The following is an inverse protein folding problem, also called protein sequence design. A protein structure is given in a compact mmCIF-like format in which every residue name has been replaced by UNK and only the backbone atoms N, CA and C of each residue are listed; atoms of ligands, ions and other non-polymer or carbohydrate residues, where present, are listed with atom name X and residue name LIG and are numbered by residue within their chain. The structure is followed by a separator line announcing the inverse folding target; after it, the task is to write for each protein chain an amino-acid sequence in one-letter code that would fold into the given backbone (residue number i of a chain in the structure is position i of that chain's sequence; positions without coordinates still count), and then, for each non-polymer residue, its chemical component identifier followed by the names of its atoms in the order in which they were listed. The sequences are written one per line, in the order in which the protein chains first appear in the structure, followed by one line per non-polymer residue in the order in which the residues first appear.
data_IF_412245561184
#
_entry.id   IF_412245561184
#
_cell.length_a   1.000
_cell.length_b   1.000
_cell.length_c   1.000
_cell.angle_alpha   90.00
_cell.angle_beta   90.00
_cell.angle_gamma   90.00
#
_symmetry.space_group_name_H-M   'P 1'
#
loop_
_entity.id
_entity.type
_entity.pdbx_description
1 polymer ?
#
# COMPACT_ATOMS: atom_id res chain seq x y z
N UNK A 1 -5.59 -20.08 19.38
CA UNK A 1 -5.02 -19.84 17.94
C UNK A 1 -5.71 -19.42 16.61
N UNK A 2 -5.10 -18.28 15.56
CA UNK A 2 -6.02 -18.03 14.44
C UNK A 2 -5.36 -19.22 13.50
N UNK A 3 -5.51 -19.59 12.85
CA UNK A 3 -5.27 -20.23 11.74
C UNK A 3 -4.93 -19.92 10.56
N UNK A 4 -3.77 -19.40 9.62
CA UNK A 4 -3.08 -19.08 8.87
C UNK A 4 -2.52 -19.57 7.88
N UNK A 5 -2.74 -19.32 6.31
CA UNK A 5 -2.28 -20.27 5.64
C UNK A 5 -1.47 -19.45 4.44
N UNK A 6 -0.27 -19.38 3.89
CA UNK A 6 0.63 -18.83 2.93
C UNK A 6 1.22 -19.47 1.85
N UNK A 7 0.55 -19.01 0.67
CA UNK A 7 0.85 -19.89 -0.93
C UNK A 7 1.51 -18.72 -1.54
N UNK A 8 2.38 -19.78 -2.13
CA UNK A 8 3.50 -18.91 -2.98
C UNK A 8 2.99 -19.73 -4.43
N UNK A 9 2.29 -18.21 -5.40
CA UNK A 9 2.47 -18.34 -6.90
C UNK A 9 3.67 -18.10 -7.61
N UNK A 10 3.70 -17.91 -9.05
CA UNK A 10 4.32 -16.97 -9.56
C UNK A 10 4.85 -15.79 -9.18
N UNK A 11 5.65 -15.68 -8.52
CA UNK A 11 6.34 -14.15 -7.68
C UNK A 11 8.14 -14.31 -7.59
N UNK A 12 8.36 -13.57 -6.86
CA UNK A 12 9.85 -13.55 -6.23
C UNK A 12 10.44 -13.41 -4.74
N UNK A 13 9.08 -13.82 -4.55
CA UNK A 13 9.36 -14.27 -2.55
C UNK A 13 9.25 -12.83 -1.99
N UNK A 14 9.12 -11.89 -2.56
CA UNK A 14 9.22 -10.35 -2.00
C UNK A 14 8.22 -10.28 -0.90
N UNK A 15 7.67 -10.72 -1.01
CA UNK A 15 5.99 -10.25 -0.02
C UNK A 15 6.56 -11.12 1.30
N UNK A 16 7.07 -12.19 1.27
CA UNK A 16 7.29 -13.33 2.44
C UNK A 16 8.10 -12.39 2.89
N UNK A 17 9.73 -12.47 2.14
CA UNK A 17 10.69 -11.95 3.06
C UNK A 17 10.36 -10.00 3.61
N UNK A 18 9.26 -9.57 3.20
CA UNK A 18 8.73 -8.19 3.77
C UNK A 18 8.25 -8.65 5.53
N UNK A 19 7.21 -9.55 5.38
CA UNK A 19 6.60 -10.15 6.59
C UNK A 19 7.83 -10.32 7.32
N UNK A 20 9.31 -11.31 7.13
CA UNK A 20 10.24 -11.70 8.01
C UNK A 20 11.09 -10.50 8.14
N UNK A 21 10.98 -9.29 7.29
CA UNK A 21 12.20 -8.00 7.86
C UNK A 21 10.93 -7.21 8.88
N UNK A 22 9.94 -7.81 9.20
CA UNK A 22 9.36 -7.18 10.40
C UNK A 22 10.38 -7.70 11.58
N UNK A 23 11.16 -8.67 11.97
CA UNK A 23 12.28 -8.88 12.88
C UNK A 23 11.57 -9.38 14.34
N UNK A 24 12.12 -8.93 14.88
CA UNK A 24 11.32 -8.62 16.79
C UNK A 24 9.80 -8.31 16.79
N UNK A 25 9.30 -7.59 15.51
CA UNK A 25 8.35 -7.36 15.44
C UNK A 25 6.78 -8.20 15.33
N UNK A 26 7.69 -9.34 14.91
CA UNK A 26 6.59 -10.35 14.54
C UNK A 26 6.16 -11.20 15.66
N UNK A 27 7.39 -11.14 16.80
CA UNK A 27 7.38 -11.89 18.43
C UNK A 27 5.59 -11.67 18.97
N UNK A 28 5.34 -10.32 19.44
CA UNK A 28 4.25 -10.33 19.95
C UNK A 28 2.85 -11.17 18.63
N UNK A 29 3.08 -11.31 17.44
CA UNK A 29 1.52 -11.52 16.86
C UNK A 29 1.81 -13.76 16.67
N UNK A 30 3.29 -13.85 16.49
CA UNK A 30 3.51 -15.37 16.16
C UNK A 30 2.70 -16.08 17.33
N UNK A 31 2.89 -15.78 18.40
CA UNK A 31 1.69 -16.93 19.69
C UNK A 31 0.19 -16.90 19.00
N UNK A 32 -0.25 -16.17 18.59
CA UNK A 32 -2.05 -15.79 18.46
C UNK A 32 -2.21 -16.74 17.08
N UNK A 33 -1.16 -17.15 16.41
CA UNK A 33 -0.88 -17.44 14.94
C UNK A 33 -0.67 -19.16 14.79
N UNK A 34 -1.57 -19.47 13.98
CA UNK A 34 -1.03 -21.26 13.60
C UNK A 34 -0.66 -21.20 12.45
N UNK A 35 0.11 -21.20 12.25
CA UNK A 35 0.47 -21.57 10.29
C UNK A 35 0.40 -22.96 10.41
N UNK A 36 -0.61 -23.14 9.32
CA UNK A 36 -0.90 -24.47 8.77
C UNK A 36 -0.59 -24.69 7.22
N UNK A 37 -0.32 -23.76 6.59
CA UNK A 37 0.58 -23.81 5.63
C UNK A 37 1.58 -22.91 5.28
N UNK A 38 2.66 -23.09 5.07
CA UNK A 38 3.38 -21.80 4.66
C UNK A 38 5.29 -22.90 4.27
N UNK A 39 4.80 -22.69 2.67
CA UNK A 39 6.10 -24.11 2.29
C UNK A 39 7.40 -23.96 2.46
N UNK A 40 7.51 -22.64 2.68
CA UNK A 40 9.12 -22.09 3.09
C UNK A 40 10.03 -21.71 4.33
N UNK A 41 8.55 -22.05 5.69
CA UNK A 41 8.71 -21.90 7.30
C UNK A 41 8.16 -23.22 7.55
N UNK A 42 7.28 -23.52 7.67
CA UNK A 42 6.54 -25.45 7.87
C UNK A 42 6.87 -26.13 7.00
N UNK A 43 7.22 -27.44 7.71
CA UNK A 43 7.10 -28.70 6.95
C UNK A 43 6.07 -29.05 5.98
N UNK A 44 4.69 -28.76 6.15
CA UNK A 44 2.88 -28.92 5.98
C UNK A 44 3.47 -28.63 4.22
N UNK A 45 3.59 -29.81 3.41
CA UNK A 45 3.41 -30.16 2.56
C UNK A 45 1.97 -29.88 1.20
N UNK A 46 1.89 -29.92 0.09
CA UNK A 46 0.62 -29.62 -0.90
C UNK A 46 -0.37 -30.21 0.02
N UNK A 47 0.00 -31.69 -0.29
CA UNK A 47 -1.07 -32.50 0.46
C UNK A 47 -2.03 -32.43 1.52
N UNK A 48 -1.30 -31.82 2.73
CA UNK A 48 -1.88 -31.44 3.96
C UNK A 48 -2.74 -30.25 3.83
N UNK A 49 -2.14 -29.15 2.97
CA UNK A 49 -3.37 -28.42 2.51
C UNK A 49 -4.77 -28.68 1.52
N UNK A 50 -4.44 -29.93 0.86
CA UNK A 50 -5.38 -30.57 0.21
C UNK A 50 -6.80 -31.35 1.29
N UNK A 51 -6.41 -31.84 2.24
CA UNK A 51 -6.80 -33.43 3.55
C UNK A 51 -7.58 -31.91 4.23
N UNK A 52 -7.12 -30.69 4.42
CA UNK A 52 -8.23 -29.98 4.99
C UNK A 52 -9.50 -29.57 4.53
N UNK A 53 -10.21 -29.37 5.55
CA UNK A 53 -11.64 -28.88 5.36
C UNK A 53 -11.80 -27.78 4.63
N UNK A 54 -12.95 -27.66 3.83
CA UNK A 54 -13.24 -26.37 3.06
C UNK A 54 -13.44 -25.10 4.11
N UNK A 55 -13.05 -23.95 3.91
CA UNK A 55 -12.98 -22.78 5.44
C UNK A 55 -12.42 -23.41 6.37
N UNK A 56 -11.33 -23.79 6.77
CA UNK A 56 -10.71 -24.56 8.59
C UNK A 56 -10.09 -23.46 8.75
N UNK A 57 -9.13 -22.75 7.52
CA UNK A 57 -8.23 -21.80 7.50
C UNK A 57 -9.05 -19.85 7.48
N UNK A 58 -8.90 -19.29 8.42
CA UNK A 58 -9.43 -18.11 9.27
C UNK A 58 -9.00 -17.36 7.94
N UNK A 59 -8.10 -17.44 7.50
CA UNK A 59 -7.03 -16.16 6.62
C UNK A 59 -5.97 -16.90 5.51
N UNK A 60 -5.84 -16.82 4.65
CA UNK A 60 -4.86 -16.86 3.23
C UNK A 60 -4.15 -16.08 2.94
N UNK A 61 -2.96 -15.89 2.76
CA UNK A 61 -2.55 -14.75 2.11
C UNK A 61 -1.77 -15.72 0.75
N UNK A 62 -1.91 -14.83 -0.15
CA UNK A 62 -1.62 -15.39 -1.89
C UNK A 62 -0.86 -14.48 -2.55
N UNK A 63 0.44 -14.99 -2.57
CA UNK A 63 1.35 -13.57 -3.02
C UNK A 63 1.34 -14.21 -4.28
N UNK A 64 1.97 -14.00 -5.56
CA UNK A 64 1.83 -14.15 -6.77
C UNK A 64 0.87 -14.36 -7.67
N UNK A 65 1.29 -14.03 -8.81
CA UNK A 65 0.40 -13.40 -10.15
C UNK A 65 -0.26 -15.37 -10.42
N UNK A 66 -0.76 -15.32 -11.85
CA UNK A 66 -1.55 -16.65 -12.03
C UNK A 66 -0.64 -16.82 -13.74
N UNK A 67 0.09 -17.68 -13.67
CA UNK A 67 1.30 -17.59 -14.98
C UNK A 67 1.59 -19.17 -15.23
N UNK A 68 1.20 -20.30 -14.25
CA UNK A 68 0.94 -21.77 -14.44
C UNK A 68 -0.15 -22.04 -14.62
N UNK A 69 -0.64 -23.50 -14.74
CA UNK A 69 -1.63 -23.99 -14.31
C UNK A 69 -1.98 -24.70 -12.82
N UNK A 70 -0.83 -25.05 -12.46
CA UNK A 70 -0.69 -24.86 -10.95
C UNK A 70 -1.10 -23.97 -9.83
N UNK A 71 -0.70 -22.68 -10.59
CA UNK A 71 -0.92 -21.36 -9.68
C UNK A 71 -2.37 -21.45 -10.08
N UNK A 72 -3.09 -21.88 -11.47
CA UNK A 72 -4.48 -21.77 -11.13
C UNK A 72 -5.34 -22.14 -9.85
N UNK A 73 -4.84 -24.11 -9.78
CA UNK A 73 -5.48 -24.53 -9.16
C UNK A 73 -5.41 -24.16 -7.53
N UNK A 74 -4.14 -23.59 -7.97
CA UNK A 74 -3.44 -23.17 -5.89
C UNK A 74 -4.23 -22.25 -5.64
N UNK A 75 -4.70 -21.17 -6.54
CA UNK A 75 -5.52 -19.94 -5.95
C UNK A 75 -6.52 -20.85 -5.67
N UNK A 76 -7.24 -21.60 -6.62
CA UNK A 76 -9.13 -21.95 -6.16
C UNK A 76 -8.72 -23.06 -4.92
N UNK A 77 -7.76 -23.71 -4.45
CA UNK A 77 -7.53 -24.56 -3.77
C UNK A 77 -7.75 -23.50 -2.21
N UNK A 78 -7.08 -22.16 -2.14
CA UNK A 78 -6.30 -21.57 -1.20
C UNK A 78 -7.84 -20.76 -1.24
N UNK A 79 -8.87 -20.38 -2.01
CA UNK A 79 -9.98 -20.10 -2.05
C UNK A 79 -11.12 -20.99 -0.82
N UNK A 80 -10.71 -22.16 -1.69
CA UNK A 80 -11.94 -23.26 -0.88
C UNK A 80 -11.69 -23.57 0.51
N UNK A 81 -9.94 -23.52 0.77
CA UNK A 81 -9.31 -23.99 2.17
C UNK A 81 -9.84 -22.63 3.29
N UNK A 82 -9.82 -21.35 2.69
CA UNK A 82 -9.37 -20.16 3.64
C UNK A 82 -11.26 -19.26 3.62
N UNK A 83 -11.81 -18.87 4.53
CA UNK A 83 -12.38 -17.87 4.94
C UNK A 83 -12.50 -16.59 4.25
N UNK A 84 -10.69 -16.27 4.81
CA UNK A 84 -10.51 -14.84 3.93
C UNK A 84 -9.60 -15.08 2.98
N UNK A 85 -9.13 -14.44 2.07
CA UNK A 85 -8.43 -14.44 0.81
C UNK A 85 -7.59 -12.54 0.71
N UNK A 86 -6.40 -12.81 1.03
CA UNK A 86 -5.73 -11.38 0.77
C UNK A 86 -4.65 -11.96 -0.39
N UNK A 87 -4.99 -10.70 -1.20
CA UNK A 87 -3.40 -10.78 -1.99
C UNK A 87 -2.43 -9.73 -1.70
N UNK A 88 -1.65 -10.54 -1.72
CA UNK A 88 -0.50 -10.52 -0.81
C UNK A 88 0.51 -9.85 -1.90
N UNK A 89 0.62 -8.75 -1.88
CA UNK A 89 1.52 -7.71 -3.09
C UNK A 89 1.23 -7.18 -4.27
N UNK A 90 1.28 -6.82 -4.81
CA UNK A 90 1.23 -6.14 -5.85
C UNK A 90 1.37 -7.26 -7.54
N UNK A 91 1.82 -8.38 -7.62
CA UNK A 91 1.53 -9.71 -8.26
C UNK A 91 0.55 -10.14 -8.21
N UNK A 92 -0.21 -10.50 -6.49
CA UNK A 92 -1.14 -11.52 -6.90
C UNK A 92 -2.46 -10.05 -7.25
N UNK A 93 -2.47 -8.94 -6.56
CA UNK A 93 -3.55 -7.57 -6.85
C UNK A 93 -3.43 -6.79 -8.10
N UNK A 94 -2.12 -7.16 -8.91
CA UNK A 94 -2.33 -6.01 -10.37
C UNK A 94 -1.58 -7.33 -11.36
N UNK A 95 -0.70 -8.78 -11.38
CA UNK A 95 0.35 -9.19 -12.07
C UNK A 95 1.93 -8.96 -12.14
N UNK A 96 1.62 -8.03 -11.61
CA UNK A 96 3.37 -6.75 -11.35
C UNK A 96 4.29 -6.79 -12.81
N UNK A 97 5.72 -6.88 -12.45
CA UNK A 97 6.57 -6.70 -13.81
C UNK A 97 6.46 -8.14 -15.26
N UNK A 98 6.39 -8.91 -14.24
CA UNK A 98 6.38 -10.60 -15.45
C UNK A 98 4.99 -10.07 -15.92
N UNK A 99 3.96 -9.45 -15.66
CA UNK A 99 2.46 -9.37 -16.72
C UNK A 99 3.01 -8.33 -17.91
N UNK A 100 4.00 -8.03 -17.96
CA UNK A 100 4.40 -7.36 -19.06
C UNK A 100 4.64 -8.49 -20.19
N UNK A 101 5.24 -9.51 -19.88
CA UNK A 101 4.63 -10.81 -20.81
C UNK A 101 3.88 -10.84 -21.99
N UNK A 102 2.81 -10.63 -20.58
CA UNK A 102 1.17 -10.54 -21.99
C UNK A 102 1.58 -9.62 -22.95
N UNK A 103 2.09 -8.83 -23.26
CA UNK A 103 2.37 -8.31 -24.96
C UNK A 103 3.38 -9.30 -25.99
N UNK A 104 3.54 -10.70 -25.72
CA UNK A 104 3.98 -11.45 -26.67
C UNK A 104 2.67 -12.15 -26.67
N UNK A 105 3.22 -13.07 -27.69
CA UNK A 105 2.25 -14.37 -27.66
C UNK A 105 3.15 -15.28 -26.36
N UNK A 106 2.84 -16.39 -26.40
CA UNK A 106 3.20 -16.91 -25.13
C UNK A 106 4.11 -17.98 -26.01
N UNK A 107 4.00 -18.28 -27.15
CA UNK A 107 4.54 -19.19 -27.47
C UNK A 107 6.19 -18.73 -28.27
N UNK A 108 6.12 -17.42 -28.46
CA UNK A 108 7.43 -16.48 -28.41
C UNK A 108 8.16 -16.13 -27.26
N UNK A 109 7.52 -16.29 -25.74
CA UNK A 109 8.11 -16.14 -24.57
C UNK A 109 8.65 -17.56 -24.24
N UNK A 110 8.06 -18.31 -24.20
CA UNK A 110 8.60 -19.68 -24.27
C UNK A 110 9.97 -20.27 -25.47
N UNK A 111 9.90 -20.14 -26.13
CA UNK A 111 10.64 -19.67 -27.45
C UNK A 111 12.18 -19.11 -27.38
N UNK A 112 11.53 -17.91 -26.40
CA UNK A 112 12.52 -17.07 -26.26
C UNK A 112 13.87 -17.28 -25.00
N UNK A 113 12.74 -18.03 -23.80
CA UNK A 113 13.54 -18.61 -23.05
C UNK A 113 13.91 -19.83 -22.72
N UNK A 114 13.48 -20.58 -23.79
CA UNK A 114 13.55 -22.24 -23.94
C UNK A 114 15.12 -22.45 -24.90
N UNK A 115 14.43 -21.72 -25.91
CA UNK A 115 15.15 -22.31 -27.59
C UNK A 115 16.00 -21.06 -28.18
N UNK A 116 15.73 -19.87 -27.37
CA UNK A 116 16.54 -19.16 -28.44
C UNK A 116 17.69 -17.88 -26.96
N UNK A 117 17.61 -18.24 -26.16
CA UNK A 117 18.31 -17.64 -25.22
C UNK A 117 19.87 -18.17 -25.61
N UNK A 118 20.93 -16.84 -26.15
CA UNK A 118 22.20 -16.81 -26.28
C UNK A 118 23.16 -17.72 -25.59
N UNK A 119 22.42 -17.79 -24.12
CA UNK A 119 23.63 -19.23 -23.38
C UNK A 119 22.70 -20.50 -23.09
N UNK A 120 21.90 -20.81 -24.24
CA UNK A 120 21.26 -22.55 -24.36
C UNK A 120 22.18 -23.33 -25.32
N UNK A 121 22.98 -24.04 -24.96
CA UNK A 121 23.76 -24.88 -25.28
C UNK A 121 23.35 -25.83 -25.87
N UNK A 122 22.42 -26.37 -25.35
CA UNK A 122 21.80 -27.86 -25.80
C UNK A 122 21.21 -27.56 -27.13
N UNK A 123 21.75 -29.36 -28.47
CA UNK A 123 21.49 -29.22 -29.68
C UNK A 123 20.21 -29.06 -29.91
N UNK A 124 19.37 -29.79 -29.48
CA UNK A 124 17.65 -29.78 -29.57
C UNK A 124 16.70 -28.86 -28.23
N UNK A 125 17.41 -27.63 -28.29
CA UNK A 125 16.41 -27.01 -27.47
C UNK A 125 14.82 -26.77 -27.63
N UNK A 126 14.08 -26.85 -26.73
CA UNK A 126 12.86 -26.67 -26.29
C UNK A 126 12.21 -26.51 -24.99
N UNK A 127 10.73 -26.66 -25.01
CA UNK A 127 10.09 -26.42 -23.94
C UNK A 127 10.21 -27.59 -22.60
N UNK A 128 10.86 -27.42 -21.49
CA UNK A 128 10.56 -28.66 -20.49
C UNK A 128 8.89 -28.99 -20.09
N UNK A 129 8.39 -30.16 -20.82
CA UNK A 129 7.42 -30.44 -20.38
C UNK A 129 6.90 -31.35 -19.30
N UNK A 130 7.90 -32.62 -18.83
CA UNK A 130 8.14 -33.46 -18.11
C UNK A 130 7.67 -32.98 -16.45
N UNK A 131 6.73 -33.36 -15.87
CA UNK A 131 6.71 -32.69 -14.09
C UNK A 131 6.44 -31.12 -14.43
N UNK A 132 6.19 -30.30 -15.41
CA UNK A 132 6.10 -29.40 -15.65
C UNK A 132 4.63 -28.73 -15.54
N UNK A 133 4.01 -27.78 -14.52
CA UNK A 133 2.74 -27.74 -14.35
C UNK A 133 2.20 -26.77 -15.77
N UNK A 134 2.89 -26.51 -16.76
CA UNK A 134 2.59 -25.57 -17.78
C UNK A 134 2.26 -24.14 -17.75
N UNK A 135 2.46 -24.31 -18.99
CA UNK A 135 1.86 -22.33 -18.81
C UNK A 135 0.18 -22.07 -19.38
N UNK A 136 -0.33 -20.83 -18.08
CA UNK A 136 -1.66 -20.27 -19.04
C UNK A 136 -1.31 -19.47 -20.25
N UNK A 137 -2.46 -18.96 -20.73
CA UNK A 137 -2.12 -18.45 -22.02
C UNK A 137 -1.86 -16.94 -21.13
N UNK A 138 -2.66 -16.34 -20.73
CA UNK A 138 -1.71 -14.97 -20.15
C UNK A 138 -1.53 -15.09 -18.61
N UNK A 139 -1.09 -14.36 -18.31
CA UNK A 139 -0.32 -13.65 -16.36
C UNK A 139 -1.62 -12.93 -16.17
N UNK A 140 -2.80 -13.01 -15.00
CA UNK A 140 -3.56 -12.81 -14.68
C UNK A 140 -3.54 -12.11 -13.15
N UNK A 141 -4.11 -11.10 -12.82
CA UNK A 141 -3.76 -11.37 -11.24
C UNK A 141 -4.89 -12.43 -10.37
N UNK A 142 -5.17 -12.23 -9.09
CA UNK A 142 -5.60 -13.43 -8.25
C UNK A 142 -7.10 -13.33 -8.60
N UNK A 143 -7.80 -12.07 -8.82
CA UNK A 143 -9.59 -12.22 -8.75
C UNK A 143 -9.77 -12.20 -9.99
N UNK A 144 -8.74 -12.65 -10.65
CA UNK A 144 -9.06 -12.98 -12.36
C UNK A 144 -9.76 -14.58 -12.01
N UNK A 145 -9.44 -15.48 -11.03
CA UNK A 145 -9.82 -16.57 -10.70
C UNK A 145 -10.65 -17.20 -9.53
N UNK A 146 -10.10 -16.38 -8.32
CA UNK A 146 -11.21 -16.52 -7.63
C UNK A 146 -11.47 -14.88 -6.73
N UNK A 147 -12.49 -14.89 -5.88
CA UNK A 147 -12.76 -14.02 -4.91
C UNK A 147 -11.62 -13.62 -4.05
N UNK A 148 -11.20 -12.76 -4.52
CA UNK A 148 -10.60 -11.66 -3.46
C UNK A 148 -11.28 -10.73 -2.50
N UNK A 149 -10.95 -10.94 -1.09
CA UNK A 149 -11.56 -10.48 0.16
C UNK A 149 -10.83 -9.03 0.53
N UNK A 150 -9.24 -8.66 0.23
CA UNK A 150 -8.66 -7.73 0.51
C UNK A 150 -7.34 -7.72 -0.06
N UNK A 151 -6.92 -6.53 -1.08
CA UNK A 151 -5.54 -6.64 -1.50
C UNK A 151 -4.80 -5.27 -0.82
N UNK A 152 -3.41 -6.28 -0.65
CA UNK A 152 -2.61 -5.46 0.00
C UNK A 152 -1.49 -5.38 -1.10
N UNK A 153 -1.21 -4.32 -1.98
CA UNK A 153 -0.22 -3.90 -3.02
C UNK A 153 0.38 -3.54 -2.02
N UNK A 154 2.14 -3.85 -3.47
CA UNK A 154 3.33 -2.86 -2.50
C UNK A 154 4.24 -4.40 -3.17
N UNK A 155 5.77 -3.48 -3.91
CA UNK A 155 6.37 -4.98 -4.56
C UNK A 155 8.09 -4.73 -3.66
N UNK A 156 8.07 -5.16 -2.35
CA UNK A 156 6.60 -5.70 -1.90
C UNK A 156 6.08 -4.64 -0.97
N UNK A 157 4.45 -5.05 -0.22
CA UNK A 157 4.22 -4.60 0.82
C UNK A 157 5.01 -3.79 2.16
N UNK A 158 4.99 -2.71 2.37
CA UNK A 158 5.53 -2.58 3.51
C UNK A 158 5.40 -3.71 5.61
N UNK A 159 6.29 -4.42 5.94
CA UNK A 159 6.10 -4.90 7.01
C UNK A 159 5.37 -4.17 8.27
N UNK A 160 5.11 -3.42 8.49
CA UNK A 160 4.27 -2.48 8.90
C UNK A 160 2.67 -2.51 8.64
N UNK A 161 2.42 -2.81 7.12
CA UNK A 161 1.32 -3.13 6.81
C UNK A 161 0.98 -4.33 6.90
N UNK A 162 1.65 -5.14 6.59
CA UNK A 162 1.50 -6.57 7.05
C UNK A 162 1.06 -6.96 8.24
N UNK A 163 2.25 -6.76 9.40
CA UNK A 163 2.00 -6.83 10.79
C UNK A 163 0.66 -6.33 11.29
N UNK A 164 0.23 -4.54 10.94
CA UNK A 164 -0.99 -4.40 11.58
C UNK A 164 -2.08 -4.78 10.69
N UNK A 165 -2.46 -5.37 9.41
CA UNK A 165 -3.50 -6.23 8.80
C UNK A 165 -3.36 -7.47 9.59
N UNK A 166 -2.58 -8.39 10.06
CA UNK A 166 -2.58 -9.53 11.29
C UNK A 166 -3.02 -8.85 12.57
N UNK A 167 -2.81 -7.92 13.02
CA UNK A 167 -3.20 -7.70 14.39
C UNK A 167 -4.35 -7.40 14.60
N UNK A 168 -5.11 -6.12 13.15
CA UNK A 168 -6.79 -6.71 12.50
C UNK A 168 -7.41 -7.60 12.86
N UNK A 169 -6.49 -8.76 12.39
CA UNK A 169 -7.42 -10.00 12.09
C UNK A 169 -7.29 -10.85 13.31
N UNK A 170 -6.39 -10.68 14.18
CA UNK A 170 -6.53 -11.27 16.01
C UNK A 170 -7.42 -10.54 16.54
N UNK A 171 -8.48 -9.48 16.20
CA UNK A 171 -8.88 -8.68 16.73
C UNK A 171 -7.57 -7.36 17.48
N UNK A 172 -8.33 -6.62 17.20
CA UNK A 172 -7.08 -5.47 17.98
C UNK A 172 -7.04 -5.67 19.39
N UNK A 173 -5.21 -5.99 19.99
CA UNK A 173 -5.05 -6.20 20.97
C UNK A 173 -5.31 -4.44 21.74
N UNK A 174 -5.77 -4.58 23.07
CA UNK A 174 -6.18 -2.92 23.46
C UNK A 174 -4.33 -3.05 23.74
N UNK A 175 -4.01 -1.93 23.02
CA UNK A 175 -3.06 -1.34 23.38
C UNK A 175 -3.36 -0.66 24.66
N UNK A 176 -1.97 -0.86 25.50
CA UNK A 176 -2.29 -0.58 27.24
C UNK A 176 -2.48 1.20 26.98
N UNK A 177 -3.34 1.44 27.43
CA UNK A 177 -3.31 2.89 27.65
C UNK A 177 -3.17 3.49 28.57
N UNK A 178 -1.92 4.54 28.57
CA UNK A 178 -1.16 5.25 29.17
C UNK A 178 -2.20 5.78 30.17
N UNK A 179 -1.76 6.38 31.60
CA UNK A 179 -2.61 7.02 31.97
C UNK A 179 -2.68 8.83 31.69
N UNK A 180 -1.31 8.86 31.43
CA UNK A 180 -1.38 10.50 31.02
C UNK A 180 -0.82 10.69 29.41
N UNK A 181 -1.63 11.64 28.79
CA UNK A 181 -1.60 12.26 27.31
C UNK A 181 -0.24 12.51 26.89
N UNK A 182 0.48 12.60 26.06
CA UNK A 182 1.64 12.63 25.25
C UNK A 182 2.10 14.22 25.61
N UNK A 183 1.13 15.13 25.51
CA UNK A 183 1.47 16.15 25.82
C UNK A 183 1.84 16.65 27.32
N UNK A 184 1.98 16.04 28.34
CA UNK A 184 2.72 15.94 29.60
C UNK A 184 4.33 15.61 29.54
N UNK A 185 4.27 15.19 28.30
CA UNK A 185 5.96 14.82 28.20
C UNK A 185 6.91 15.64 26.57
N UNK A 186 5.70 16.18 26.64
CA UNK A 186 5.98 17.14 25.54
C UNK A 186 6.77 18.63 25.41
N UNK A 187 8.07 18.96 24.97
CA UNK A 187 8.75 20.12 25.07
C UNK A 187 8.18 21.33 24.77
N UNK A 188 7.16 21.04 23.88
CA UNK A 188 6.69 21.94 22.93
C UNK A 188 5.24 22.44 23.49
N UNK A 189 4.86 21.59 24.43
CA UNK A 189 3.68 21.49 25.19
C UNK A 189 3.10 23.17 25.96
N UNK A 190 4.20 23.55 26.55
CA UNK A 190 4.59 25.23 26.84
C UNK A 190 4.67 26.34 26.46
N UNK A 191 5.90 26.26 25.37
CA UNK A 191 5.95 27.37 24.49
C UNK A 191 6.24 26.49 22.83
N UNK A 192 5.79 27.13 21.97
CA UNK A 192 6.03 27.04 20.03
C UNK A 192 4.83 25.43 20.20
N UNK A 193 3.43 25.48 20.67
CA UNK A 193 3.11 24.08 20.35
C UNK A 193 2.39 24.25 18.72
N UNK A 194 2.35 23.19 18.54
CA UNK A 194 2.09 22.98 16.80
C UNK A 194 0.50 23.84 16.82
N UNK A 195 -0.33 22.99 17.99
CA UNK A 195 -1.67 23.78 18.09
C UNK A 195 -1.85 24.86 18.01
N UNK A 196 -1.17 25.82 18.60
CA UNK A 196 -1.12 27.28 18.75
C UNK A 196 -1.05 27.97 16.84
N UNK A 197 0.05 27.17 16.31
CA UNK A 197 0.44 27.28 15.25
C UNK A 197 -0.78 26.83 13.59
N UNK A 198 -1.89 26.42 14.64
CA UNK A 198 -3.20 25.56 13.52
C UNK A 198 -2.47 24.14 12.73
N UNK A 199 -1.61 23.91 13.09
CA UNK A 199 -1.40 22.38 12.34
C UNK A 199 -1.96 21.08 13.07
N UNK A 200 -2.32 20.51 12.80
CA UNK A 200 -2.93 19.50 13.16
C UNK A 200 -1.75 18.41 14.17
N UNK A 201 -1.96 18.49 15.44
CA UNK A 201 -0.89 17.04 16.27
C UNK A 201 -2.07 16.67 17.23
N UNK A 202 -2.14 15.62 17.43
CA UNK A 202 -2.59 14.66 17.80
C UNK A 202 -2.19 13.91 19.27
N UNK A 203 -1.21 14.74 19.92
CA UNK A 203 -0.71 14.65 21.27
C UNK A 203 -1.64 15.01 22.23
N UNK A 204 -2.64 15.66 22.64
CA UNK A 204 -3.37 15.65 23.73
C UNK A 204 -4.08 14.30 23.80
N UNK A 205 -4.47 13.32 22.90
CA UNK A 205 -4.98 12.66 22.64
C UNK A 205 -4.69 11.02 23.19
N UNK A 206 -2.85 11.35 22.42
CA UNK A 206 -2.39 10.06 22.53
C UNK A 206 -1.68 9.49 23.84
N UNK A 207 -1.51 8.03 24.09
CA UNK A 207 -0.85 7.64 25.17
C UNK A 207 0.85 8.18 25.38
N UNK A 208 1.56 8.53 26.30
CA UNK A 208 2.97 8.99 26.86
C UNK A 208 3.31 7.50 27.03
N UNK A 209 4.78 7.98 26.78
CA UNK A 209 6.06 6.65 26.45
C UNK A 209 6.69 6.90 25.02
N UNK A 210 6.27 7.64 24.85
CA UNK A 210 7.22 7.58 22.91
C UNK A 210 8.36 7.97 23.32
N UNK A 211 9.87 7.26 23.22
CA UNK A 211 11.12 7.41 23.13
C UNK A 211 11.59 8.57 21.92
N UNK A 212 10.16 8.33 21.06
CA UNK A 212 11.21 9.22 19.77
C UNK A 212 10.71 10.60 19.75
N UNK A 213 9.57 11.11 20.59
CA UNK A 213 9.48 12.48 20.44
C UNK A 213 9.66 13.54 19.23
N UNK A 214 8.48 12.99 18.05
CA UNK A 214 8.74 13.78 17.05
C UNK A 214 8.53 15.11 17.41
N UNK A 215 7.85 15.44 17.74
CA UNK A 215 7.84 17.12 18.70
C UNK A 215 8.96 17.99 18.46
N UNK A 216 10.09 16.93 19.03
CA UNK A 216 11.47 17.87 19.20
C UNK A 216 11.94 18.14 18.29
N UNK A 217 11.56 17.61 17.40
CA UNK A 217 11.86 17.92 15.80
C UNK A 217 11.22 18.90 15.23
N UNK A 218 10.12 19.12 15.39
CA UNK A 218 9.08 19.69 15.01
C UNK A 218 8.35 19.09 14.74
N UNK A 219 8.24 18.27 14.09
CA UNK A 219 6.94 16.90 13.39
C UNK A 219 6.15 16.77 14.85
N UNK A 220 4.85 16.83 14.06
CA UNK A 220 3.62 16.66 14.73
C UNK A 220 3.60 14.99 15.56
N UNK A 221 2.74 14.87 16.25
CA UNK A 221 2.57 13.80 17.59
C UNK A 221 1.40 13.16 16.35
N UNK A 222 1.66 12.10 15.51
CA UNK A 222 0.48 11.28 14.50
C UNK A 222 0.28 9.97 15.58
N UNK A 223 0.37 10.16 16.80
CA UNK A 223 -0.60 9.41 17.84
C UNK A 223 -0.60 7.51 17.66
N UNK A 224 1.18 7.26 17.45
CA UNK A 224 1.37 6.04 17.45
C UNK A 224 0.86 4.74 18.56
N UNK A 225 1.02 5.16 19.84
CA UNK A 225 1.31 4.61 20.90
C UNK A 225 -0.94 4.27 21.44
N UNK A 226 -1.50 5.06 20.36
CA UNK A 226 -2.90 4.74 20.70
C UNK A 226 -3.41 5.62 21.52
N UNK A 227 -4.51 5.40 22.15
CA UNK A 227 -5.14 6.64 23.28
C UNK A 227 -5.28 6.57 23.94
N UNK A 228 -4.76 7.85 25.11
CA UNK A 228 -4.48 8.17 26.76
C UNK A 228 -5.91 7.57 27.34
N UNK A 229 -5.77 7.57 28.61
CA UNK A 229 -6.67 7.31 29.48
C UNK A 229 -7.40 8.49 29.79
N UNK A 230 -6.56 9.87 29.99
CA UNK A 230 -6.88 11.24 30.18
C UNK A 230 -5.99 12.18 28.95
N UNK A 231 -7.32 13.03 28.51
CA UNK A 231 -6.46 13.95 27.38
C UNK A 231 -5.93 15.34 28.42
N UNK A 232 -5.35 15.69 27.34
CA UNK A 232 -4.87 17.40 27.69
C UNK A 232 -5.86 18.28 27.89
N UNK A 233 -5.49 19.26 28.18
CA UNK A 233 -6.04 20.94 28.32
C UNK A 233 -6.43 21.21 26.64
N UNK A 234 -4.92 20.76 25.91
CA UNK A 234 -4.92 20.98 24.57
C UNK A 234 -6.12 20.20 23.48
N UNK A 235 -6.34 19.45 23.83
CA UNK A 235 -7.53 18.35 23.01
C UNK A 235 -8.70 19.56 22.88
N UNK A 236 -9.25 20.79 23.65
CA UNK A 236 -9.99 21.28 22.98
C UNK A 236 -9.81 22.05 21.98
N UNK A 237 -8.64 22.62 21.50
CA UNK A 237 -8.38 22.87 20.50
C UNK A 237 -7.73 21.83 19.23
N UNK A 238 -7.76 20.90 19.65
CA UNK A 238 -7.59 19.99 18.29
C UNK A 238 -8.77 19.45 17.76
N UNK A 239 -9.95 19.47 18.95
CA UNK A 239 -11.42 19.37 18.58
C UNK A 239 -11.61 20.56 17.68
N UNK A 240 -11.74 21.60 17.92
CA UNK A 240 -12.16 22.79 17.43
C UNK A 240 -11.30 22.69 15.78
N UNK A 241 -10.13 22.35 15.46
CA UNK A 241 -9.65 22.25 14.41
C UNK A 241 -10.05 21.08 13.57
N UNK A 242 -10.33 19.46 14.02
CA UNK A 242 -10.55 18.59 13.31
C UNK A 242 -12.83 19.32 13.39
N UNK A 243 -13.10 20.42 14.18
CA UNK A 243 -14.49 20.61 13.48
C UNK A 243 -14.38 21.15 12.63
N UNK A 244 -13.24 22.13 11.93
CA UNK A 244 -13.05 22.59 10.66
C UNK A 244 -11.90 22.16 9.78
N UNK A 245 -12.51 20.47 9.60
CA UNK A 245 -11.20 20.17 8.77
C UNK A 245 -11.12 19.74 7.27
N UNK A 246 -12.48 20.90 6.84
CA UNK A 246 -12.14 21.24 5.33
C UNK A 246 -11.46 21.81 4.77
N UNK A 247 -10.86 23.13 5.75
CA UNK A 247 -9.99 23.65 5.30
C UNK A 247 -8.59 23.53 5.68
N UNK A 248 -8.04 21.81 5.76
CA UNK A 248 -7.02 22.00 5.72
C UNK A 248 -5.57 22.08 4.81
N UNK A 249 -4.75 22.78 5.27
CA UNK A 249 -3.37 22.52 4.33
C UNK A 249 -2.64 21.15 3.99
N UNK A 250 -2.11 21.27 3.16
CA UNK A 250 -1.85 19.62 2.51
C UNK A 250 -0.37 18.94 3.77
N UNK A 251 0.05 19.73 4.12
CA UNK A 251 0.93 19.28 5.48
C UNK A 251 -0.29 18.44 6.55
N UNK A 252 -1.29 19.07 6.80
CA UNK A 252 -2.32 18.72 7.89
C UNK A 252 -3.06 17.57 7.21
N UNK A 253 -2.96 17.29 6.00
CA UNK A 253 -3.75 16.25 4.92
C UNK A 253 -2.55 14.91 5.43
N UNK A 254 -1.26 14.73 5.31
CA UNK A 254 -0.12 14.00 5.69
C UNK A 254 -0.38 13.81 7.23
N UNK A 255 -0.77 14.26 8.32
CA UNK A 255 -0.48 14.07 9.42
C UNK A 255 -2.14 13.62 9.83
N UNK A 256 -2.88 13.87 9.26
CA UNK A 256 -4.53 13.28 9.64
C UNK A 256 -4.29 11.71 8.68
N UNK A 257 -3.90 11.58 7.80
CA UNK A 257 -3.37 10.25 7.21
C UNK A 257 -2.28 9.83 8.08
N UNK A 258 -1.30 9.66 8.39
CA UNK A 258 -0.51 9.19 9.46
C UNK A 258 -1.44 8.86 11.10
N UNK A 259 -2.30 9.98 10.84
CA UNK A 259 -3.12 9.53 12.22
C UNK A 259 -3.97 8.62 12.24
N UNK A 260 -4.76 8.33 10.88
CA UNK A 260 -5.68 7.18 10.83
C UNK A 260 -5.03 5.94 10.64
N UNK A 261 -3.55 5.94 10.12
CA UNK A 261 -3.36 4.84 9.78
C UNK A 261 -2.48 4.26 11.66
N UNK A 262 -1.84 5.49 12.53
CA UNK A 262 -1.30 4.72 13.85
C UNK A 262 -2.15 4.74 14.56
N UNK A 263 -3.13 5.66 14.95
CA UNK A 263 -3.51 6.20 15.75
C UNK A 263 -5.04 4.91 16.17
N UNK A 264 -5.75 5.19 14.58
CA UNK A 264 -6.76 3.55 14.40
C UNK A 264 -6.05 2.12 14.89
N UNK A 265 -5.23 2.08 14.46
CA UNK A 265 -4.24 0.92 14.07
C UNK A 265 -5.08 0.33 13.02
N UNK A 266 -5.74 1.21 12.35
CA UNK A 266 -6.48 0.31 11.11
C UNK A 266 -5.55 0.47 9.99
N UNK A 267 -5.39 -0.83 9.61
CA UNK A 267 -4.43 -1.06 8.31
C UNK A 267 -5.06 -0.43 6.99
N UNK A 268 -4.39 1.05 6.35
CA UNK A 268 -4.64 1.22 5.44
C UNK A 268 -4.17 0.52 4.68
N UNK A 269 -3.81 -0.48 4.27
CA UNK A 269 -3.80 -1.62 3.42
C UNK A 269 -4.19 -0.67 2.00
N UNK A 270 -3.13 -0.71 0.83
CA UNK A 270 -3.25 -0.09 -0.06
C UNK A 270 -4.23 -1.08 -1.33
N UNK A 271 -5.76 -0.74 -0.62
CA UNK A 271 -6.75 -1.43 -1.32
C UNK A 271 -7.74 -1.33 -0.37
N UNK A 272 -8.10 -1.59 0.95
CA UNK A 272 -8.47 -0.99 2.14
C UNK A 272 -9.42 0.50 1.44
N UNK A 273 -10.68 0.15 0.78
CA UNK A 273 -11.76 1.81 1.08
C UNK A 273 -12.23 1.62 2.07
N UNK A 274 -11.16 2.46 3.29
CA UNK A 274 -11.34 3.09 4.50
C UNK A 274 -12.87 3.86 4.88
N UNK A 275 -13.55 4.26 3.93
CA UNK A 275 -14.31 4.83 3.85
C UNK A 275 -15.91 4.49 3.03
N UNK A 276 -15.34 3.03 2.76
CA UNK A 276 -16.51 2.05 2.16
C UNK A 276 -16.82 1.27 3.46
N UNK A 277 -15.74 0.63 4.29
CA UNK A 277 -16.10 -0.09 5.07
C UNK A 277 -16.44 0.52 6.57
N UNK A 278 -16.12 1.86 6.69
CA UNK A 278 -16.42 2.64 8.04
C UNK A 278 -18.36 3.43 7.26
N UNK A 279 -18.16 3.50 6.10
CA UNK A 279 -19.84 3.74 5.52
C UNK A 279 -20.66 2.73 5.67
N UNK A 280 -20.12 1.33 5.24
CA UNK A 280 -20.96 0.09 5.87
C UNK A 280 -21.02 -0.28 6.93
N UNK A 281 -20.18 0.04 7.75
CA UNK A 281 -20.71 0.22 9.76
C UNK A 281 -21.23 1.31 9.95
N UNK A 282 -21.40 2.28 9.69
CA UNK A 282 -22.21 3.86 9.84
C UNK A 282 -23.63 3.39 9.08
N UNK A 283 -23.62 2.67 8.28
CA UNK A 283 -24.73 2.23 7.47
C UNK A 283 -25.78 1.22 8.50
N UNK A 284 -24.97 0.01 9.01
CA UNK A 284 -25.67 -1.17 9.53
C UNK A 284 -25.97 -0.44 11.30
N UNK A 285 -25.06 0.39 11.90
CA UNK A 285 -25.19 0.55 13.20
C UNK A 285 -25.63 2.28 13.41
N UNK A 286 -26.02 3.12 12.45
CA UNK A 286 -26.30 4.18 12.56
C UNK A 286 -25.09 5.63 12.99
N UNK A 287 -23.84 5.03 13.53
CA UNK A 287 -22.72 5.66 13.77
C UNK A 287 -21.80 5.29 13.75
N UNK A 288 -20.30 6.12 13.45
CA UNK A 288 -19.26 5.49 13.16
C UNK A 288 -18.58 4.72 14.69
N UNK A 289 -18.53 3.59 15.10
CA UNK A 289 -17.86 3.15 16.22
C UNK A 289 -16.17 3.08 16.33
N UNK A 290 -15.53 3.26 16.97
CA UNK A 290 -14.29 2.63 17.20
C UNK A 290 -14.04 1.55 17.67
N UNK A 291 -13.07 0.43 16.82
CA UNK A 291 -12.44 -0.54 17.47
C UNK A 291 -12.14 -0.41 18.79
N UNK A 292 -11.45 0.91 18.62
CA UNK A 292 -11.09 1.26 20.60
C UNK A 292 -12.27 0.62 21.71
N UNK A 293 -12.39 0.18 22.40
CA UNK A 293 -13.54 0.21 23.50
C UNK A 293 -13.03 1.05 24.68
N UNK A 294 -13.81 1.73 25.38
CA UNK A 294 -13.40 2.87 26.85
C UNK A 294 -12.23 4.18 26.13
N UNK A 295 -12.54 4.72 25.65
CA UNK A 295 -11.98 5.78 25.18
C UNK A 295 -12.38 7.24 25.47
N UNK A 296 -11.76 7.95 26.68
CA UNK A 296 -12.13 9.35 26.43
C UNK A 296 -13.14 10.02 25.71
N UNK A 297 -14.44 10.76 26.44
CA UNK A 297 -15.46 11.42 25.99
C UNK A 297 -14.60 12.58 24.59
N UNK A 298 -13.63 13.46 24.89
CA UNK A 298 -12.71 13.80 23.68
C UNK A 298 -12.39 13.26 22.72
N UNK A 299 -11.74 12.04 22.77
CA UNK A 299 -11.29 11.65 21.94
C UNK A 299 -12.01 11.10 21.31
N UNK A 300 -13.34 10.27 21.79
CA UNK A 300 -14.33 10.21 20.85
C UNK A 300 -15.11 11.01 19.80
N UNK A 301 -15.13 12.79 20.12
CA UNK A 301 -15.86 13.60 19.92
C UNK A 301 -14.57 14.07 18.02
N UNK A 302 -13.31 13.65 18.83
CA UNK A 302 -12.08 14.36 17.83
C UNK A 302 -12.63 12.98 16.63
N UNK A 303 -12.75 11.81 17.52
CA UNK A 303 -12.96 10.86 16.23
C UNK A 303 -13.92 10.88 15.47
N UNK A 304 -15.34 11.52 15.65
CA UNK A 304 -16.83 11.39 15.19
C UNK A 304 -16.46 12.89 14.05
N UNK A 305 -15.59 13.56 14.60
CA UNK A 305 -15.61 14.65 13.46
C UNK A 305 -14.71 14.33 12.58
N UNK A 306 -14.11 13.89 12.75
CA UNK A 306 -13.11 13.44 11.39
C UNK A 306 -13.75 12.45 10.99
N UNK A 307 -14.53 11.38 10.84
CA UNK A 307 -15.31 10.54 10.48
C UNK A 307 -16.26 10.93 9.77
N UNK A 308 -17.38 12.24 10.18
CA UNK A 308 -17.93 12.85 9.51
C UNK A 308 -17.30 13.34 8.64
N UNK A 309 -16.64 14.18 8.54
CA UNK A 309 -15.65 14.42 7.75
C UNK A 309 -15.30 13.31 6.53
N UNK A 310 -14.71 12.44 6.88
CA UNK A 310 -14.26 11.20 5.88
C UNK A 310 -15.64 10.87 5.05
N UNK A 311 -16.65 10.66 5.63
CA UNK A 311 -18.02 10.21 5.16
C UNK A 311 -18.15 11.51 4.32
N UNK A 312 -18.44 12.38 3.94
CA UNK A 312 -18.81 13.76 3.90
C UNK A 312 -17.86 13.86 2.44
N UNK A 313 -16.94 13.45 2.50
CA UNK A 313 -15.21 13.81 1.30
C UNK A 313 -14.83 12.98 0.98
N UNK A 314 -15.75 11.65 0.34
CA UNK A 314 -15.35 10.65 0.07
C UNK A 314 -13.70 11.27 -1.06
N UNK A 315 -13.91 12.42 -2.15
CA UNK A 315 -12.41 12.64 -2.02
C UNK A 315 -11.20 12.54 -1.27
N UNK A 316 -11.65 13.01 -0.20
CA UNK A 316 -10.17 13.03 0.84
C UNK A 316 -9.82 11.47 0.60
N UNK A 317 -10.23 10.71 0.46
CA UNK A 317 -10.10 9.09 0.37
C UNK A 317 -10.12 8.73 -0.98
N UNK A 318 -10.43 9.46 -1.81
CA UNK A 318 -10.22 9.42 -3.59
C UNK A 318 -8.55 9.15 -3.38
N UNK A 319 -8.27 8.31 -4.02
CA UNK A 319 -6.76 7.77 -4.29
C UNK A 319 -5.85 8.62 -3.84
N UNK A 320 -5.19 8.61 -2.17
CA UNK A 320 -3.82 9.50 -2.68
C UNK A 320 -3.35 9.23 -3.60
N UNK A 321 -2.14 9.74 -3.84
CA UNK A 321 -1.02 9.51 -5.00
C UNK A 321 0.18 9.35 -3.79
N UNK A 322 0.60 9.21 -4.64
CA UNK A 322 2.27 8.84 -4.03
C UNK A 322 2.87 10.22 -3.73
N UNK A 323 2.64 10.88 -4.47
CA UNK A 323 2.75 13.30 -4.58
C UNK A 323 2.44 13.20 -3.18
N UNK A 324 1.23 12.74 -2.68
CA UNK A 324 0.85 13.14 -1.18
C UNK A 324 2.06 12.96 -0.08
N UNK A 325 2.57 12.23 -0.64
CA UNK A 325 3.70 11.86 0.76
C UNK A 325 4.86 11.59 -0.04
N UNK A 326 5.70 12.58 -0.90
CA UNK A 326 6.64 13.33 -1.67
C UNK A 326 7.08 13.70 -0.74
N UNK A 327 8.15 13.97 -0.53
CA UNK A 327 9.35 15.11 0.28
C UNK A 327 9.94 16.21 -0.79
N UNK A 328 9.81 16.21 -2.34
CA UNK A 328 9.90 16.79 -3.28
C UNK A 328 9.24 17.98 -3.41
N UNK A 329 9.87 19.24 -3.57
CA UNK A 329 9.09 20.97 -3.99
C UNK A 329 8.42 21.00 -5.07
N UNK A 330 6.76 20.63 -5.13
CA UNK A 330 6.25 20.96 -7.21
C UNK A 330 6.64 22.30 -7.45
N UNK A 331 6.69 22.92 -8.18
CA UNK A 331 6.35 24.47 -8.68
C UNK A 331 7.68 25.19 -8.16
N UNK A 332 8.36 24.64 -7.85
CA UNK A 332 10.32 25.06 -7.16
C UNK A 332 10.85 25.93 -8.79
N UNK A 333 11.76 25.69 -8.98
CA UNK A 333 12.61 26.13 -9.91
C UNK A 333 12.84 25.79 -11.38
N UNK A 334 12.77 23.99 -11.31
CA UNK A 334 12.99 23.46 -12.20
C UNK A 334 11.77 23.54 -13.06
N UNK A 335 11.72 23.19 -14.61
CA UNK A 335 10.44 23.05 -15.59
C UNK A 335 11.12 22.22 -16.39
N UNK A 336 10.13 21.02 -16.77
CA UNK A 336 10.39 20.24 -17.76
C UNK A 336 10.34 20.90 -19.22
N UNK A 337 11.55 20.94 -19.80
CA UNK A 337 11.76 21.10 -21.59
C UNK A 337 11.88 19.98 -21.85
N UNK A 338 12.48 18.76 -21.88
CA UNK A 338 12.29 17.35 -22.10
C UNK A 338 12.37 16.23 -21.62
N UNK A 339 12.24 15.58 -21.58
CA UNK A 339 12.16 13.82 -20.90
C UNK A 339 13.54 13.57 -21.05
N UNK A 340 14.11 13.51 -19.53
CA UNK A 340 14.97 12.39 -19.39
C UNK A 340 14.68 11.23 -19.61
N UNK A 341 15.81 9.98 -19.94
CA UNK A 341 15.98 9.08 -19.32
C UNK A 341 16.49 8.82 -17.64
N UNK A 342 16.99 8.00 -17.34
CA UNK A 342 17.11 8.00 -15.48
C UNK A 342 18.69 8.21 -15.59
N UNK A 343 19.21 7.44 -16.57
CA UNK A 343 20.86 7.90 -16.63
C UNK A 343 21.00 9.07 -17.29
N UNK A 344 20.46 10.25 -17.45
CA UNK A 344 20.44 11.26 -18.42
C UNK A 344 20.87 12.71 -16.94
N UNK A 345 22.01 12.45 -17.06
CA UNK A 345 22.03 13.70 -16.16
C UNK A 345 21.91 13.21 -14.11
N UNK A 346 22.37 14.08 -13.19
CA UNK A 346 22.08 14.17 -11.97
C UNK A 346 20.88 14.59 -11.50
N UNK A 347 19.44 13.76 -10.85
CA UNK A 347 18.56 15.37 -10.29
C UNK A 347 19.08 15.82 -9.17
N UNK A 348 18.52 16.99 -8.89
CA UNK A 348 18.83 17.55 -7.30
C UNK A 348 17.59 17.21 -6.73
N UNK A 349 18.18 17.11 -5.69
CA UNK A 349 17.31 16.24 -4.33
C UNK A 349 16.34 17.49 -3.71
N UNK A 350 15.93 18.26 -3.96
CA UNK A 350 15.12 19.33 -3.52
C UNK A 350 13.84 19.40 -3.97
N UNK A 351 13.52 19.53 -5.72
CA UNK A 351 12.86 19.79 -6.72
C UNK A 351 11.80 18.65 -7.14
N UNK A 352 11.17 18.84 -7.49
CA UNK A 352 10.10 17.49 -8.22
C UNK A 352 10.77 16.73 -9.48
N UNK A 353 10.97 15.58 -9.17
CA UNK A 353 12.10 14.95 -10.34
C UNK A 353 11.03 15.11 -11.77
N UNK A 354 9.71 15.57 -11.87
CA UNK A 354 8.75 15.70 -13.26
C UNK A 354 9.50 17.05 -14.01
N UNK A 355 9.08 18.00 -12.84
CA UNK A 355 9.92 19.20 -13.36
C UNK A 355 11.06 19.35 -13.61
N UNK A 356 12.05 18.40 -12.70
CA UNK A 356 13.92 18.38 -13.47
C UNK A 356 13.34 17.62 -14.61
N UNK A 357 12.85 16.75 -15.57
CA UNK A 357 12.79 15.90 -16.87
C UNK A 357 12.30 14.55 -16.45
N UNK A 358 12.49 14.30 -15.45
CA UNK A 358 11.98 12.45 -15.23
C UNK A 358 11.02 11.87 -15.55
N UNK A 359 10.26 10.71 -15.83
CA UNK A 359 9.22 10.23 -15.77
C UNK A 359 9.05 9.50 -14.31
N UNK A 360 8.47 10.25 -13.28
CA UNK A 360 8.47 9.64 -12.27
C UNK A 360 6.30 9.14 -12.18
N UNK A 361 6.13 8.03 -11.82
CA UNK A 361 4.84 7.73 -11.89
C UNK A 361 4.33 7.82 -11.01
N UNK A 362 4.33 8.90 -9.96
CA UNK A 362 4.21 9.10 -8.61
C UNK A 362 2.44 9.57 -8.41
N UNK A 363 1.92 10.74 -9.64
CA UNK A 363 0.99 11.20 -9.46
C UNK A 363 -0.47 10.11 -10.22
N UNK A 364 0.34 9.28 -10.66
CA UNK A 364 -0.51 8.02 -11.31
C UNK A 364 -0.62 6.98 -10.43
N UNK A 365 -0.27 6.61 -9.59
CA UNK A 365 0.81 5.37 -8.52
C UNK A 365 -0.92 5.58 -7.41
N UNK A 366 -0.97 4.75 -6.75
CA UNK A 366 -1.17 4.82 -5.29
C UNK A 366 -0.51 4.79 -4.37
N UNK A 367 -0.64 5.87 -3.27
CA UNK A 367 -0.11 6.33 -1.93
C UNK A 367 0.07 4.85 -1.12
N UNK A 368 0.92 4.77 -0.03
CA UNK A 368 1.14 4.01 1.37
C UNK A 368 2.45 3.86 1.36
N UNK A 369 3.55 3.68 0.46
CA UNK A 369 4.69 4.00 0.42
C UNK A 369 5.81 4.73 0.89
N UNK A 370 5.21 5.59 1.46
CA UNK A 370 5.82 7.05 1.70
C UNK A 370 6.22 7.73 1.66
N UNK A 371 6.75 7.26 -0.19
CA UNK A 371 7.62 8.30 -1.17
C UNK A 371 8.90 7.54 -1.45
N UNK A 372 9.14 6.46 -0.88
CA UNK A 372 10.62 5.98 -0.74
C UNK A 372 10.97 6.24 -1.84
N UNK A 373 11.30 5.62 -2.98
CA UNK A 373 11.91 6.03 -4.19
C UNK A 373 12.55 7.67 -4.11
N UNK A 374 11.81 8.34 -4.16
CA UNK A 374 12.24 9.90 -4.01
C UNK A 374 13.32 10.08 -2.99
N UNK A 375 13.47 9.70 -1.64
CA UNK A 375 14.25 9.67 -0.96
C UNK A 375 15.50 9.21 -1.23
N UNK A 376 15.38 8.70 -1.99
CA UNK A 376 17.01 7.92 -2.39
C UNK A 376 16.83 8.55 -3.81
N UNK A 377 16.29 10.02 -4.19
CA UNK A 377 16.73 10.61 -5.58
C UNK A 377 16.28 9.43 -6.91
N UNK A 378 15.16 8.70 -6.68
CA UNK A 378 15.15 7.70 -7.91
C UNK A 378 13.22 8.20 -8.07
N UNK A 379 12.80 8.41 -9.55
CA UNK A 379 11.35 8.53 -9.47
C UNK A 379 10.74 7.46 -9.32
N UNK A 380 9.62 7.57 -9.23
CA UNK A 380 8.22 6.35 -8.52
C UNK A 380 8.14 5.86 -10.07
N UNK A 381 8.39 4.35 -10.07
CA UNK A 381 7.87 3.56 -10.82
C UNK A 381 6.59 3.22 -11.17
N UNK A 382 5.65 2.98 -9.90
CA UNK A 382 4.52 2.85 -9.97
C UNK A 382 3.97 1.01 -9.13
N UNK A 383 4.75 0.99 -8.31
CA UNK A 383 4.78 -0.43 -7.80
C UNK A 383 3.76 -0.38 -6.76
N UNK A 384 2.64 0.36 -6.12
CA UNK A 384 1.53 0.21 -5.51
C UNK A 384 0.49 0.01 -6.22
N UNK A 385 0.51 -0.03 -7.80
CA UNK A 385 -1.09 0.37 -8.35
C UNK A 385 -1.75 1.49 -8.59
N UNK A 386 -2.49 1.74 -9.45
CA UNK A 386 -2.42 3.05 -10.37
C UNK A 386 -4.35 3.14 -9.29
N UNK A 387 -4.35 4.61 -9.76
CA UNK A 387 -5.35 5.24 -8.90
C UNK A 387 -6.34 5.03 -9.64
N UNK A 388 -6.34 4.95 -10.84
CA UNK A 388 -7.58 4.58 -11.55
C UNK A 388 -7.25 3.75 -12.84
N UNK A 389 -8.36 2.72 -13.22
CA UNK A 389 -8.04 1.46 -14.24
C UNK A 389 -9.15 1.50 -15.26
N UNK A 390 -8.95 0.72 -16.51
CA UNK A 390 -9.43 0.72 -17.54
C UNK A 390 -9.40 2.00 -18.73
N UNK A 391 -8.14 2.92 -18.28
CA UNK A 391 -7.86 4.24 -19.07
C UNK A 391 -6.45 3.71 -19.32
N UNK A 392 -6.21 4.36 -20.46
CA UNK A 392 -4.97 5.01 -21.15
C UNK A 392 -3.84 5.51 -19.65
N UNK A 393 -2.52 4.46 -19.39
CA UNK A 393 -1.93 4.99 -18.32
C UNK A 393 -0.94 6.15 -18.95
N UNK A 394 -0.22 5.91 -19.90
CA UNK A 394 0.61 7.17 -20.48
C UNK A 394 0.22 8.25 -20.70
N UNK A 395 -1.03 8.40 -21.21
CA UNK A 395 -1.95 9.70 -22.06
C UNK A 395 -2.42 10.02 -20.52
N UNK A 396 -2.82 9.30 -19.61
CA UNK A 396 -3.74 9.95 -17.78
C UNK A 396 -2.09 10.32 -17.65
N UNK A 397 -1.23 10.19 -17.23
CA UNK A 397 0.27 10.51 -17.38
C UNK A 397 0.17 11.73 -17.22
N UNK A 398 0.44 12.27 -18.69
CA UNK A 398 0.61 12.97 -19.64
C UNK A 398 -0.75 14.30 -19.43
N UNK A 399 -1.77 13.96 -18.93
CA UNK A 399 -2.91 14.90 -19.21
C UNK A 399 -2.42 15.48 -17.34
N UNK A 400 -2.69 14.68 -16.62
CA UNK A 400 -1.99 14.68 -15.01
C UNK A 400 -0.55 16.00 -14.96
N UNK A 401 0.35 15.33 -15.47
CA UNK A 401 1.92 16.31 -15.34
C UNK A 401 1.65 17.30 -16.11
N UNK A 402 0.89 17.71 -17.23
CA UNK A 402 1.25 19.08 -18.33
C UNK A 402 -0.29 20.05 -17.33
N UNK A 403 -1.17 19.48 -16.68
CA UNK A 403 -2.05 20.15 -16.09
C UNK A 403 -1.86 20.80 -14.57
N UNK A 404 -0.57 19.99 -13.95
CA UNK A 404 -0.50 19.77 -12.12
C UNK A 404 0.81 20.38 -11.94
N UNK A 405 1.75 20.08 -12.89
CA UNK A 405 3.31 20.33 -13.19
C UNK A 405 4.25 21.56 -13.54
N UNK A 406 4.86 21.98 -13.31
CA UNK A 406 5.53 22.83 -14.40
C UNK A 406 6.55 22.08 -15.38
N UNK A 407 5.67 21.51 -16.64
CA UNK A 407 5.89 21.12 -17.49
C UNK A 407 5.48 22.38 -18.92
N UNK A 408 6.85 21.96 -19.47
CA UNK A 408 6.38 23.18 -20.73
C UNK A 408 6.17 22.68 -22.18
N UNK A 409 6.51 20.89 -22.15
CA UNK A 409 6.07 20.32 -23.38
C UNK A 409 4.12 20.12 -23.09
N UNK A 410 3.88 20.11 -24.34
CA UNK A 410 2.65 20.01 -24.69
C UNK A 410 2.28 18.14 -24.50
N UNK A 411 1.18 17.71 -24.02
CA UNK A 411 0.59 16.07 -23.94
C UNK A 411 1.42 15.50 -25.26
N UNK A 412 1.53 16.13 -26.29
CA UNK A 412 1.66 15.10 -27.63
C UNK A 412 2.97 15.12 -27.39
N UNK A 413 3.82 16.25 -27.53
CA UNK A 413 5.02 16.72 -27.71
C UNK A 413 5.39 15.77 -26.03
N UNK A 414 4.74 15.42 -25.08
CA UNK A 414 5.81 14.57 -24.01
C UNK A 414 5.50 12.90 -24.09
N UNK A 415 4.02 12.75 -24.81
CA UNK A 415 4.36 11.45 -25.34
C UNK A 415 4.86 11.12 -26.25
N UNK A 416 5.10 12.02 -27.34
CA UNK A 416 5.93 11.35 -28.06
C UNK A 416 7.90 11.38 -27.69
N UNK A 417 7.77 11.97 -26.62
CA UNK A 417 9.39 11.39 -26.11
C UNK A 417 9.71 10.84 -25.40
N UNK A 418 8.37 10.03 -24.76
CA UNK A 418 8.81 8.22 -24.22
C UNK A 418 8.45 6.94 -24.98
N UNK A 419 10.07 6.68 -24.97
CA UNK A 419 10.38 5.84 -26.03
C UNK A 419 9.36 4.35 -26.10
N UNK A 420 9.05 4.29 -24.44
CA UNK A 420 8.56 2.91 -23.96
C UNK A 420 7.35 3.27 -22.90
N UNK A 421 6.00 3.65 -23.65
CA UNK A 421 4.84 4.20 -22.91
C UNK A 421 4.27 3.21 -21.98
N UNK A 422 4.51 1.76 -22.64
CA UNK A 422 3.92 0.44 -21.65
C UNK A 422 4.57 0.19 -20.47
N UNK A 423 6.46 0.12 -20.84
CA UNK A 423 6.65 -0.65 -19.83
C UNK A 423 7.18 0.49 -18.30
N UNK A 424 6.83 2.11 -19.13
CA UNK A 424 6.56 3.43 -17.85
C UNK A 424 5.89 3.07 -17.58
N UNK A 425 4.13 2.85 -17.79
CA UNK A 425 2.78 3.43 -16.89
C UNK A 425 2.08 2.06 -16.79
N UNK A 426 2.23 1.37 -17.16
CA UNK A 426 2.20 0.10 -16.75
C UNK A 426 3.06 -1.13 -16.76
N UNK A 427 4.19 -0.70 -16.05
CA UNK A 427 4.97 -2.06 -15.24
C UNK A 427 4.65 -2.87 -14.52
N UNK A 428 3.88 -2.43 -13.81
CA UNK A 428 3.29 -3.17 -12.94
C UNK A 428 2.03 -3.94 -12.04
N UNK A 429 1.73 -3.03 -13.72
CA UNK A 429 0.03 -3.13 -13.67
C UNK A 429 -1.02 -3.84 -14.78
N UNK A 430 0.44 -3.99 -16.21
CA UNK A 430 -0.43 -4.63 -17.20
C UNK A 430 -1.25 -5.78 -17.64
N UNK A 431 -1.02 -6.91 -16.31
CA UNK A 431 -1.28 -8.01 -16.65
C UNK A 431 -3.27 -7.71 -15.53
N UNK A 432 -3.25 -6.64 -15.40
CA UNK A 432 -4.72 -6.25 -14.82
C UNK A 432 -5.63 -5.57 -16.16
N UNK A 433 -4.43 -5.14 -17.11
CA UNK A 433 -5.52 -4.66 -17.95
C UNK A 433 -6.11 -5.25 -18.92
N UNK A 434 -7.32 -5.49 -19.18
CA UNK A 434 -8.36 -6.35 -20.25
C UNK A 434 -7.81 -6.42 -21.69
N UNK A 435 -7.21 -5.44 -21.94
CA UNK A 435 -6.50 -5.23 -23.10
C UNK A 435 -5.26 -6.37 -23.92
N UNK A 436 -4.83 -6.97 -22.82
CA UNK A 436 -3.65 -7.60 -22.94
C UNK A 436 -4.25 -8.82 -21.86
N UNK A 437 -5.28 -9.37 -21.92
CA UNK A 437 -5.48 -10.30 -21.39
C UNK A 437 -6.23 -11.63 -22.74
#
# INVERSE_FOLDING_TARGET
MVKVAFMQNSDCWGCHQSLLNAHLGLLPILPALDFVYWPAVVDFKHDSLVARPDGDILVGFVEGSLRTNADVENAKLMRAKCQLIIAFGSCSCYGNVHGLANEWDIQENIKRKFEQAESITNEAPHEPKEHMPGFTSKIVPLDEVINVDVYMAGCPPKPEAIISSVQFLLGQKPQPMADLSFCNNCSLNNENCLLDKYELCFGPITSMGCTLKCTDKGDPCVGCLGPAKTVSVRAEKLKNLTQNIDQLSTGDKKNLHEFLTLFLNVPLMSGFDLAGDILKQVRRMGEPKTALDNVPADTGDIYANIMRFLKNNREFIKISTVCDQCDLEIGSKSQMTKVKRDYEGLPNSNDCLIEQGYLCAGPITRAGCGGMCMRVNAPCSGCFGQTAWGVNQAERFADVVTKGFNVALSKDELLAQIKDKLGFSEKFTLAANKNYR
#
